data_IF_479787663946
#
_entry.id   IF_479787663946
#
_cell.length_a   1.000
_cell.length_b   1.000
_cell.length_c   1.000
_cell.angle_alpha   90.00
_cell.angle_beta   90.00
_cell.angle_gamma   90.00
#
_symmetry.space_group_name_H-M   'P 1'
#
loop_
_entity.id
_entity.type
_entity.pdbx_description
1 polymer ?
#
# COMPACT_ATOMS: atom_id res chain seq x y z
N UNK A 1 -46.07 -54.57 1.88
CA UNK A 1 -44.97 -53.79 0.57
C UNK A 1 -44.99 -52.68 0.11
N UNK A 2 -43.99 -51.56 0.75
CA UNK A 2 -44.14 -50.09 0.40
C UNK A 2 -42.41 -49.69 0.07
N UNK A 3 -42.09 -49.13 -1.22
CA UNK A 3 -40.86 -49.18 -1.61
C UNK A 3 -40.31 -47.92 -1.20
N UNK A 4 -39.18 -48.07 -0.42
CA UNK A 4 -37.78 -47.44 0.47
C UNK A 4 -37.32 -46.40 -1.18
N UNK A 5 -37.56 -45.49 -1.38
CA UNK A 5 -36.54 -44.17 -2.32
C UNK A 5 -35.57 -43.90 -1.80
N UNK A 6 -34.50 -44.29 -2.19
CA UNK A 6 -33.22 -43.66 -1.31
C UNK A 6 -33.15 -42.36 -2.14
N UNK A 7 -32.70 -41.13 -1.69
CA UNK A 7 -32.73 -39.87 -1.93
C UNK A 7 -31.19 -39.93 -2.20
N UNK A 8 -30.73 -40.42 -3.55
CA UNK A 8 -29.26 -39.89 -3.50
C UNK A 8 -28.59 -38.00 -3.22
N UNK A 9 -28.23 -37.85 -2.32
CA UNK A 9 -27.96 -36.52 -2.01
C UNK A 9 -26.33 -36.53 -3.00
N UNK A 10 -26.81 -35.47 -3.87
CA UNK A 10 -25.38 -35.45 -4.59
C UNK A 10 -25.00 -34.22 -3.42
N UNK A 11 -23.57 -34.46 -3.36
CA UNK A 11 -22.62 -33.46 -2.77
C UNK A 11 -21.98 -32.51 -3.64
N UNK A 12 -22.00 -31.38 -4.38
CA UNK A 12 -22.27 -30.61 -5.02
C UNK A 12 -20.64 -30.45 -4.45
N UNK A 13 -19.52 -30.80 -4.76
CA UNK A 13 -18.11 -30.30 -4.40
C UNK A 13 -17.89 -28.46 -5.52
N UNK A 14 -18.45 -27.36 -4.60
CA UNK A 14 -18.21 -26.35 -4.71
C UNK A 14 -16.38 -26.13 -4.54
N UNK A 15 -16.12 -26.19 -5.83
CA UNK A 15 -14.51 -25.89 -6.55
C UNK A 15 -14.62 -24.59 -6.07
N UNK A 16 -13.38 -23.88 -5.38
CA UNK A 16 -13.31 -21.97 -4.83
C UNK A 16 -13.14 -21.89 -5.79
N UNK A 17 -13.68 -20.54 -6.42
CA UNK A 17 -13.62 -19.95 -7.61
C UNK A 17 -12.39 -19.30 -7.15
N UNK A 18 -10.58 -19.56 -7.61
CA UNK A 18 -10.02 -18.63 -7.32
C UNK A 18 -9.96 -17.67 -8.74
N UNK A 19 -10.67 -16.35 -8.14
CA UNK A 19 -10.78 -14.74 -8.73
C UNK A 19 -9.16 -14.85 -9.19
N UNK A 20 -8.88 -14.50 -10.06
CA UNK A 20 -6.95 -14.23 -10.79
C UNK A 20 -6.81 -12.49 -10.31
N UNK A 21 -6.42 -12.08 -9.17
CA UNK A 21 -6.28 -10.79 -9.30
C UNK A 21 -5.59 -10.43 -10.99
N UNK A 22 -5.96 -9.00 -11.44
CA UNK A 22 -5.15 -9.02 -12.94
C UNK A 22 -3.80 -9.34 -12.55
N UNK A 23 -3.39 -10.18 -13.91
CA UNK A 23 -1.92 -10.27 -13.47
C UNK A 23 -1.78 -9.35 -14.91
N UNK A 24 -0.46 -8.47 -14.64
CA UNK A 24 0.24 -7.94 -15.94
C UNK A 24 1.42 -8.09 -15.84
N UNK A 25 1.54 -8.29 -17.48
CA UNK A 25 2.77 -8.78 -18.17
C UNK A 25 3.55 -7.78 -18.93
N UNK A 26 4.82 -6.90 -18.53
CA UNK A 26 5.26 -6.42 -19.51
C UNK A 26 7.25 -6.22 -19.27
N UNK A 27 7.68 -4.98 -19.45
CA UNK A 27 9.16 -4.72 -19.95
C UNK A 27 9.31 -4.10 -18.15
N UNK A 28 10.39 -5.08 -17.57
CA UNK A 28 11.09 -4.25 -16.82
C UNK A 28 12.75 -3.03 -17.08
N UNK A 29 12.78 -2.16 -16.67
CA UNK A 29 14.03 -1.36 -16.95
C UNK A 29 14.53 -1.32 -15.79
N UNK A 30 15.58 -0.27 -15.49
CA UNK A 30 16.29 -0.17 -14.27
C UNK A 30 16.81 1.16 -13.93
N UNK A 31 16.48 1.88 -13.05
CA UNK A 31 17.05 3.10 -12.91
C UNK A 31 17.62 3.61 -11.29
N UNK A 32 18.53 4.41 -11.73
CA UNK A 32 19.86 4.62 -10.63
C UNK A 32 18.89 5.12 -9.11
N UNK A 33 18.06 5.18 -8.92
CA UNK A 33 17.89 5.52 -7.52
C UNK A 33 17.41 3.87 -5.97
N UNK A 34 19.03 5.13 -5.29
CA UNK A 34 19.44 4.14 -4.33
C UNK A 34 18.23 3.97 -3.10
N UNK A 35 17.55 4.78 -3.14
CA UNK A 35 16.52 4.81 -2.06
C UNK A 35 15.06 4.83 -2.09
N UNK A 36 13.89 4.55 -1.64
CA UNK A 36 12.73 4.86 -2.26
C UNK A 36 12.23 5.95 -1.35
N UNK A 37 13.05 6.13 -0.50
CA UNK A 37 12.68 7.59 0.43
C UNK A 37 12.09 8.56 -0.58
N UNK A 38 11.42 9.69 -0.51
CA UNK A 38 11.12 10.46 -1.78
C UNK A 38 10.29 10.09 -3.13
N UNK A 39 11.11 10.10 -3.64
CA UNK A 39 10.52 9.55 -5.08
C UNK A 39 9.45 10.85 -5.79
N UNK A 40 8.23 10.40 -6.98
CA UNK A 40 7.69 11.29 -7.07
C UNK A 40 6.53 11.20 -6.11
N UNK A 41 6.23 10.03 -5.23
CA UNK A 41 5.35 9.38 -3.84
C UNK A 41 5.65 10.70 -3.18
N UNK A 42 6.91 11.15 -2.96
CA UNK A 42 7.00 11.67 -1.42
C UNK A 42 7.30 10.41 -0.17
N UNK A 43 7.36 9.34 -0.20
CA UNK A 43 7.65 8.28 0.51
C UNK A 43 8.26 8.87 1.71
N UNK A 44 7.61 8.34 2.95
CA UNK A 44 8.42 8.57 4.07
C UNK A 44 8.80 7.40 4.73
N UNK A 45 8.60 6.56 4.03
CA UNK A 45 9.13 5.17 4.96
C UNK A 45 8.23 3.98 3.60
N UNK A 46 9.22 2.76 3.90
CA UNK A 46 8.85 1.67 3.36
C UNK A 46 7.74 1.35 3.77
N UNK A 47 6.31 0.48 3.45
CA UNK A 47 5.52 -0.36 3.72
C UNK A 47 6.13 -1.59 4.69
N UNK A 48 6.03 -2.07 5.80
CA UNK A 48 6.04 -2.52 6.73
C UNK A 48 6.00 -4.43 6.14
N UNK A 49 6.85 -5.01 6.13
CA UNK A 49 6.95 -6.50 6.47
C UNK A 49 7.40 -6.76 4.56
N UNK A 50 8.00 -5.38 4.04
CA UNK A 50 8.39 -5.13 2.52
C UNK A 50 10.12 -5.11 2.92
N UNK A 51 10.98 -5.41 1.89
CA UNK A 51 12.22 -4.91 2.21
C UNK A 51 12.39 -3.64 1.72
N UNK A 52 12.70 -2.67 2.46
CA UNK A 52 12.67 -1.22 1.92
C UNK A 52 13.71 -1.05 0.79
N UNK A 53 14.92 -1.90 0.32
CA UNK A 53 15.29 -1.61 -0.65
C UNK A 53 15.07 -2.11 -1.78
N UNK A 54 14.00 -2.74 -2.06
CA UNK A 54 13.00 -3.22 -2.97
C UNK A 54 12.16 -2.51 -3.40
N UNK A 55 12.12 -1.85 -4.69
CA UNK A 55 11.06 -0.37 -4.98
C UNK A 55 11.09 -0.57 -6.73
N UNK A 56 9.99 -0.06 -7.32
CA UNK A 56 9.70 0.24 -8.54
C UNK A 56 9.18 1.68 -8.70
N UNK A 57 9.68 2.55 -9.84
CA UNK A 57 8.85 3.60 -10.40
C UNK A 57 7.51 2.85 -11.68
N UNK A 58 6.66 2.89 -11.27
CA UNK A 58 5.38 2.66 -11.62
C UNK A 58 5.21 3.47 -13.32
N UNK A 59 4.50 2.92 -14.21
CA UNK A 59 4.29 3.62 -15.30
C UNK A 59 2.97 4.80 -14.77
N UNK A 60 2.78 5.43 -15.58
CA UNK A 60 1.49 7.07 -15.55
C UNK A 60 0.21 6.12 -15.81
N UNK A 61 -0.22 5.36 -16.39
CA UNK A 61 -1.29 4.65 -16.33
C UNK A 61 -1.76 3.84 -14.97
N UNK A 62 -1.06 3.05 -14.67
CA UNK A 62 -1.32 2.34 -13.39
C UNK A 62 -0.68 3.47 -11.91
N UNK A 63 -0.25 3.82 -12.16
CA UNK A 63 0.09 4.97 -10.49
C UNK A 63 -0.78 5.61 -10.34
N UNK A 64 -2.19 5.82 -11.22
CA UNK A 64 -3.45 5.76 -10.76
C UNK A 64 -3.10 7.15 -9.65
N UNK A 65 -2.79 8.20 -10.26
CA UNK A 65 -2.90 9.58 -9.35
C UNK A 65 -2.46 9.32 -7.99
N UNK A 66 -1.37 8.54 -8.01
CA UNK A 66 -0.55 8.26 -6.76
C UNK A 66 -1.53 7.17 -5.60
N UNK A 67 -2.95 6.92 -6.23
CA UNK A 67 -3.36 5.63 -5.87
C UNK A 67 -2.29 4.87 -5.22
N UNK A 68 -1.36 4.50 -5.86
CA UNK A 68 -0.62 3.04 -6.72
C UNK A 68 0.65 3.39 -5.37
N UNK A 69 0.98 4.67 -5.11
CA UNK A 69 2.04 4.31 -4.32
C UNK A 69 2.01 3.85 -3.12
N UNK A 70 3.14 3.47 -2.09
CA UNK A 70 3.39 2.20 -0.85
C UNK A 70 2.66 1.10 -1.08
N UNK A 71 1.78 0.51 -2.35
CA UNK A 71 1.12 -0.47 -2.95
C UNK A 71 2.30 -1.52 -2.74
N UNK A 72 1.79 -2.77 -2.57
CA UNK A 72 3.16 -3.66 -2.86
C UNK A 72 2.76 -4.40 -4.08
N UNK A 73 4.06 -5.30 -4.62
CA UNK A 73 3.78 -5.71 -5.88
C UNK A 73 4.55 -7.43 -5.83
N UNK A 74 3.89 -8.42 -6.14
CA UNK A 74 4.34 -9.55 -6.58
C UNK A 74 4.88 -9.78 -7.84
N UNK A 75 6.09 -9.53 -7.74
CA UNK A 75 6.80 -9.39 -9.26
C UNK A 75 7.57 -10.65 -9.81
N UNK A 76 7.54 -11.41 -10.70
CA UNK A 76 8.03 -12.69 -11.01
C UNK A 76 8.86 -12.42 -12.66
N UNK A 77 9.91 -12.67 -12.59
CA UNK A 77 10.63 -12.37 -13.53
C UNK A 77 12.19 -13.52 -13.70
N UNK A 78 13.11 -13.65 -14.45
CA UNK A 78 13.63 -15.32 -14.79
C UNK A 78 14.46 -15.91 -13.35
N UNK A 79 15.02 -14.95 -12.26
CA UNK A 79 15.73 -15.68 -11.42
C UNK A 79 14.25 -15.43 -9.54
N UNK A 80 12.94 -15.45 -10.43
CA UNK A 80 12.26 -15.74 -9.67
C UNK A 80 11.11 -14.44 -9.16
N UNK A 81 10.18 -14.94 -7.99
CA UNK A 81 8.91 -13.89 -7.59
C UNK A 81 9.31 -12.90 -6.29
N UNK A 82 9.70 -11.90 -6.15
CA UNK A 82 9.58 -11.11 -4.77
C UNK A 82 9.00 -9.74 -4.88
N UNK A 83 8.23 -9.86 -3.45
CA UNK A 83 7.48 -8.63 -3.02
C UNK A 83 8.23 -7.23 -2.78
N UNK A 84 7.67 -6.31 -3.55
CA UNK A 84 8.15 -4.86 -3.66
C UNK A 84 7.08 -4.00 -3.82
N UNK A 85 7.70 -2.83 -3.97
CA UNK A 85 6.29 -1.53 -3.67
C UNK A 85 7.24 -0.43 -4.62
N UNK A 86 5.74 0.59 -5.02
CA UNK A 86 5.48 1.32 -5.46
C UNK A 86 6.18 2.64 -4.80
N UNK A 87 7.32 2.97 -4.78
CA UNK A 87 7.55 4.28 -4.56
C UNK A 87 8.25 5.61 -5.76
N UNK A 88 7.63 5.41 -6.91
CA UNK A 88 8.15 6.48 -8.03
C UNK A 88 7.48 6.15 -9.27
N UNK A 89 7.25 7.05 -10.13
CA UNK A 89 6.75 7.64 -11.45
C UNK A 89 7.66 7.13 -12.49
N UNK A 90 7.59 6.59 -13.58
CA UNK A 90 7.79 6.57 -14.85
C UNK A 90 7.15 7.17 -15.73
N UNK A 91 7.42 8.15 -16.14
CA UNK A 91 6.49 8.47 -16.93
C UNK A 91 5.80 8.03 -18.39
N UNK A 92 7.70 7.50 -18.91
CA UNK A 92 7.70 7.20 -20.76
C UNK A 92 7.43 6.11 -20.44
N UNK A 93 7.18 5.29 -19.39
CA UNK A 93 7.08 3.67 -19.32
C UNK A 93 5.06 3.33 -19.90
N UNK A 94 5.70 2.05 -21.01
CA UNK A 94 3.79 1.92 -21.19
C UNK A 94 3.55 1.07 -19.81
N UNK A 95 2.21 0.95 -20.16
CA UNK A 95 1.48 -0.05 -19.52
C UNK A 95 1.70 -1.60 -19.12
N UNK A 96 1.65 -1.72 -17.98
CA UNK A 96 2.56 -2.97 -17.24
C UNK A 96 4.08 -2.67 -17.82
N UNK A 97 4.82 -2.05 -17.93
CA UNK A 97 5.92 -1.88 -17.79
C UNK A 97 6.36 -1.51 -16.16
N UNK A 98 7.37 -1.56 -15.59
CA UNK A 98 7.97 -1.12 -14.45
C UNK A 98 9.68 -0.41 -14.22
N UNK A 99 10.01 0.24 -13.76
CA UNK A 99 11.40 0.69 -13.59
C UNK A 99 11.92 0.29 -12.83
N UNK A 100 12.62 -0.62 -12.07
CA UNK A 100 13.21 -1.47 -11.11
C UNK A 100 14.15 -0.68 -10.62
N UNK A 101 14.15 -0.76 -9.34
CA UNK A 101 15.63 -0.17 -8.53
C UNK A 101 16.67 -1.25 -8.86
N UNK A 102 17.49 -1.05 -8.86
CA UNK A 102 18.90 -1.67 -8.86
C UNK A 102 19.07 -2.71 -8.08
N UNK A 103 18.55 -2.88 -6.81
CA UNK A 103 18.26 -4.29 -6.03
C UNK A 103 17.71 -5.14 -6.50
N UNK A 104 16.11 -4.52 -6.75
CA UNK A 104 15.20 -5.12 -6.86
C UNK A 104 15.50 -5.98 -8.88
N UNK A 105 16.20 -5.25 -9.30
CA UNK A 105 16.52 -6.05 -10.14
C UNK A 105 17.57 -7.12 -10.55
N UNK A 106 18.29 -6.75 -9.60
CA UNK A 106 19.31 -8.11 -9.30
C UNK A 106 18.74 -9.32 -8.44
N UNK A 107 17.50 -9.28 -7.81
CA UNK A 107 16.92 -9.89 -7.17
C UNK A 107 16.08 -11.09 -8.32
N UNK A 108 15.28 -10.06 -8.89
CA UNK A 108 14.19 -10.62 -9.91
C UNK A 108 14.54 -11.08 -11.04
N UNK A 109 15.14 -10.13 -11.82
CA UNK A 109 15.95 -10.54 -13.13
C UNK A 109 17.17 -11.02 -12.97
N UNK A 110 18.09 -10.49 -12.22
CA UNK A 110 19.47 -11.46 -12.17
C UNK A 110 20.56 -10.38 -13.95
N UNK A 111 21.36 -10.86 -13.66
CA UNK A 111 22.77 -10.36 -14.60
C UNK A 111 22.74 -8.37 -14.70
N UNK A 112 23.37 -7.96 -15.41
CA UNK A 112 23.53 -6.75 -15.90
C UNK A 112 21.94 -6.18 -16.48
N UNK A 113 21.91 -4.59 -16.29
CA UNK A 113 20.96 -4.10 -16.30
C UNK A 113 20.59 -4.24 -17.97
N UNK A 114 19.11 -4.00 -18.10
CA UNK A 114 18.65 -4.34 -20.06
C UNK A 114 17.35 -3.81 -19.25
N UNK A 115 16.41 -4.35 -20.89
CA UNK A 115 14.91 -4.58 -20.65
C UNK A 115 14.70 -5.63 -20.86
N UNK A 116 14.11 -6.39 -20.10
CA UNK A 116 13.70 -7.83 -19.77
C UNK A 116 11.97 -8.20 -19.41
N UNK A 117 11.50 -9.04 -19.85
CA UNK A 117 9.92 -9.27 -19.90
C UNK A 117 9.97 -9.83 -18.09
N UNK A 118 8.55 -9.17 -17.60
CA UNK A 118 8.45 -9.77 -16.14
C UNK A 118 6.74 -9.93 -16.29
N UNK A 119 6.48 -10.37 -15.13
CA UNK A 119 4.71 -10.26 -14.86
C UNK A 119 4.85 -9.92 -13.52
N UNK A 120 3.58 -9.45 -13.07
CA UNK A 120 3.54 -9.17 -11.92
C UNK A 120 1.65 -8.78 -11.38
N UNK A 121 1.50 -8.53 -10.48
CA UNK A 121 0.39 -8.14 -9.81
C UNK A 121 0.28 -7.30 -8.63
N UNK A 122 -0.76 -6.79 -8.62
CA UNK A 122 -1.03 -6.25 -7.00
C UNK A 122 -1.37 -7.13 -6.20
N UNK A 123 -0.67 -7.11 -4.49
CA UNK A 123 -0.97 -7.62 -3.37
C UNK A 123 -0.97 -7.73 -2.31
N UNK A 124 -1.47 -7.63 -1.20
CA UNK A 124 -1.45 -6.42 -0.13
C UNK A 124 -0.29 -6.95 0.57
N UNK A 125 0.22 -5.65 0.98
CA UNK A 125 1.17 -5.51 1.93
C UNK A 125 1.26 -6.45 3.32
N UNK A 126 2.66 -6.70 3.71
CA UNK A 126 2.36 -8.39 4.58
C UNK A 126 1.70 -7.78 6.04
N UNK A 127 2.20 -6.93 6.14
CA UNK A 127 1.69 -5.85 7.58
C UNK A 127 1.42 -5.30 7.61
N UNK A 128 -0.40 -5.12 7.85
CA UNK A 128 -1.18 -4.09 7.48
C UNK A 128 -1.42 -3.06 8.25
N UNK A 129 -0.53 -2.95 9.17
CA UNK A 129 -0.74 -1.67 10.43
C UNK A 129 -0.40 -0.33 9.72
N UNK A 130 -1.70 0.38 9.93
CA UNK A 130 -1.43 1.84 8.65
C UNK A 130 -0.64 2.56 9.77
N UNK A 131 0.30 3.25 8.73
CA UNK A 131 1.11 4.06 9.76
C UNK A 131 0.86 5.42 8.81
N UNK A 132 0.84 6.47 9.51
CA UNK A 132 0.45 7.62 9.43
C UNK A 132 1.26 9.41 9.25
N UNK A 133 1.57 9.69 8.58
CA UNK A 133 2.62 10.53 8.64
C UNK A 133 2.20 12.28 7.87
N UNK A 134 1.99 13.30 8.74
CA UNK A 134 1.88 14.52 8.06
C UNK A 134 2.98 15.26 7.37
N UNK A 135 2.61 16.46 6.52
CA UNK A 135 3.42 16.80 5.68
C UNK A 135 3.62 18.09 6.70
N UNK A 136 4.73 18.52 6.45
CA UNK A 136 5.58 20.06 6.91
C UNK A 136 4.98 21.10 6.47
N UNK A 137 4.60 21.79 6.80
CA UNK A 137 3.55 23.12 7.61
C UNK A 137 2.15 22.64 7.60
N UNK A 138 1.71 21.44 8.16
CA UNK A 138 0.64 20.81 8.15
C UNK A 138 0.09 21.97 10.00
N UNK A 139 -0.98 22.80 9.81
CA UNK A 139 -1.35 22.99 10.90
C UNK A 139 -3.02 23.50 11.12
N UNK A 140 -4.04 23.79 11.75
CA UNK A 140 -4.99 23.86 12.56
C UNK A 140 -6.06 24.17 10.62
N UNK A 141 -5.40 24.91 9.92
CA UNK A 141 -6.01 25.98 8.45
C UNK A 141 -5.66 25.07 7.37
N UNK A 142 -4.39 24.31 7.46
CA UNK A 142 -4.41 23.88 5.98
C UNK A 142 -3.55 22.37 6.68
N UNK A 143 -4.04 21.06 6.14
CA UNK A 143 -3.44 19.87 6.74
C UNK A 143 -3.27 19.03 5.59
N UNK A 144 -1.87 18.04 5.56
CA UNK A 144 -1.75 16.99 4.81
C UNK A 144 -1.31 15.69 5.48
N UNK A 145 -2.08 14.82 5.01
CA UNK A 145 -1.64 13.32 5.71
C UNK A 145 -1.07 12.46 4.09
N UNK A 146 0.14 11.66 4.13
CA UNK A 146 0.16 10.43 4.06
C UNK A 146 0.27 8.94 4.64
N UNK A 147 -0.09 8.30 4.35
CA UNK A 147 -0.39 6.54 4.54
C UNK A 147 0.50 5.79 4.18
N UNK A 148 2.02 6.12 4.46
CA UNK A 148 3.18 5.00 3.72
C UNK A 148 3.16 3.68 3.91
N UNK A 149 2.31 3.21 5.23
CA UNK A 149 2.03 1.73 4.67
C UNK A 149 0.61 1.47 5.30
N UNK A 150 -0.13 1.17 3.99
CA UNK A 150 -1.51 0.77 3.98
C UNK A 150 -1.31 -0.62 2.79
N UNK A 151 -2.27 -1.32 3.53
CA UNK A 151 -2.73 -2.30 2.82
C UNK A 151 -2.37 -2.36 1.38
N UNK A 152 -3.58 -1.79 0.70
CA UNK A 152 -3.89 -1.90 -0.98
C UNK A 152 -3.95 -0.48 -1.55
N UNK A 153 -3.09 0.78 -0.92
CA UNK A 153 -3.16 2.17 -1.21
C UNK A 153 -4.55 2.77 -0.57
N UNK A 154 -4.24 3.42 -1.29
CA UNK A 154 -5.37 4.79 -0.91
C UNK A 154 -6.26 5.41 -2.12
N UNK A 155 -7.89 4.96 -2.28
CA UNK A 155 -8.16 5.62 -3.59
C UNK A 155 -8.88 6.98 -3.08
N UNK A 156 -9.35 7.03 -1.96
CA UNK A 156 -9.87 8.25 -1.65
C UNK A 156 -9.39 8.27 0.32
N UNK A 157 -9.45 9.76 0.73
CA UNK A 157 -9.66 10.24 2.10
C UNK A 157 -10.38 11.07 2.41
N UNK A 158 -10.86 11.57 3.76
CA UNK A 158 -11.26 12.25 3.99
C UNK A 158 -10.47 12.54 5.45
N UNK A 159 -10.43 13.99 5.46
CA UNK A 159 -9.64 14.30 7.14
C UNK A 159 -10.88 15.51 7.46
N UNK A 160 -11.15 15.25 8.97
CA UNK A 160 -12.50 16.07 9.18
C UNK A 160 -13.23 16.19 8.47
N UNK A 161 -14.27 14.80 7.56
CA UNK A 161 -15.09 14.82 6.55
C UNK A 161 -15.02 15.82 5.69
N UNK A 162 -13.76 16.41 5.03
CA UNK A 162 -13.79 17.03 3.93
C UNK A 162 -12.74 16.00 3.29
N UNK A 163 -13.44 16.03 1.87
CA UNK A 163 -12.48 15.00 1.25
C UNK A 163 -11.54 15.85 0.71
N UNK A 164 -10.20 14.96 0.80
CA UNK A 164 -8.82 15.07 0.35
C UNK A 164 -8.11 15.01 -1.01
N UNK A 165 -7.67 15.90 -1.74
CA UNK A 165 -6.94 16.13 -2.72
C UNK A 165 -5.29 15.85 -2.36
N UNK A 166 -5.09 14.97 -3.70
CA UNK A 166 -3.69 14.51 -3.82
C UNK A 166 -3.13 15.92 -4.15
N UNK A 167 -1.54 15.74 -3.55
CA UNK A 167 -0.96 17.44 -3.84
C UNK A 167 -0.03 16.57 -5.03
N UNK A 168 -0.25 16.99 -6.02
CA UNK A 168 0.83 16.82 -7.35
C UNK A 168 0.54 14.77 -7.66
N UNK A 169 1.97 14.71 -8.02
CA UNK A 169 2.44 13.89 -7.67
C UNK A 169 2.70 13.03 -6.44
N UNK A 170 2.30 13.56 -5.62
CA UNK A 170 2.72 12.38 -3.94
C UNK A 170 1.67 11.83 -3.83
N UNK A 171 2.16 11.20 -2.47
CA UNK A 171 0.90 10.49 -1.54
C UNK A 171 0.49 11.14 -0.55
N UNK A 172 0.70 12.67 -0.44
CA UNK A 172 0.18 13.53 0.41
C UNK A 172 -1.53 14.24 0.18
N UNK A 173 -2.04 13.50 0.99
CA UNK A 173 -3.44 13.97 0.56
C UNK A 173 -3.58 15.41 1.48
N UNK A 174 -4.21 16.38 0.70
CA UNK A 174 -4.46 17.43 1.58
C UNK A 174 -6.10 17.93 1.96
N UNK A 175 -6.32 18.98 2.59
CA UNK A 175 -7.25 19.72 3.34
C UNK A 175 -7.19 21.27 3.43
N UNK A 176 -7.88 22.03 3.59
CA UNK A 176 -8.19 23.36 3.52
C UNK A 176 -9.38 23.70 3.98
N UNK A 177 -10.04 23.19 5.40
CA UNK A 177 -11.50 23.27 6.07
C UNK A 177 -11.48 24.84 6.16
N UNK A 178 -12.57 25.05 6.44
CA UNK A 178 -13.39 26.68 6.94
C UNK A 178 -13.05 27.04 8.37
N UNK A 179 -13.44 25.30 8.80
CA UNK A 179 -13.34 25.22 10.57
C UNK A 179 -11.97 24.76 10.43
N UNK A 180 -10.98 25.41 12.05
CA UNK A 180 -9.69 24.69 12.44
C UNK A 180 -10.02 23.39 13.11
N UNK A 181 -9.13 22.77 12.44
CA UNK A 181 -8.67 21.15 12.68
C UNK A 181 -8.49 21.28 13.93
N UNK A 182 -9.04 20.30 15.10
CA UNK A 182 -8.23 19.67 16.54
C UNK A 182 -7.16 19.17 16.24
N UNK A 183 -5.78 19.58 16.17
CA UNK A 183 -4.68 18.68 15.58
C UNK A 183 -4.42 17.31 16.75
N UNK A 184 -5.17 17.70 18.19
CA UNK A 184 -5.08 16.35 18.54
C UNK A 184 -6.29 15.44 18.84
N UNK A 185 -7.41 16.03 17.72
CA UNK A 185 -8.46 15.16 16.93
C UNK A 185 -8.84 14.89 16.03
N UNK A 186 -7.56 14.56 15.04
CA UNK A 186 -7.83 14.79 13.18
C UNK A 186 -8.74 13.46 13.54
N UNK A 187 -9.95 13.35 12.82
CA UNK A 187 -10.23 12.58 12.02
C UNK A 187 -10.11 11.69 10.69
N UNK A 188 -9.89 11.06 10.17
CA UNK A 188 -9.60 10.53 9.00
C UNK A 188 -10.56 9.10 8.44
N UNK A 189 -10.89 9.51 7.33
CA UNK A 189 -11.19 8.04 7.20
C UNK A 189 -11.20 8.29 5.31
N UNK A 190 -10.27 6.40 5.23
CA UNK A 190 -9.97 6.07 4.21
C UNK A 190 -10.40 5.15 3.03
N UNK A 191 -10.95 5.23 2.27
CA UNK A 191 -11.07 4.22 2.02
C UNK A 191 -10.04 3.54 0.51
N UNK A 192 -9.78 2.08 0.45
CA UNK A 192 -8.65 1.61 -0.14
C UNK A 192 -9.20 1.34 -1.75
N UNK A 193 -7.94 1.24 -2.52
CA UNK A 193 -8.34 0.77 -3.77
C UNK A 193 -9.02 -0.59 -4.19
N UNK A 194 -9.52 -1.58 -2.81
CA UNK A 194 -10.25 -2.81 -2.63
C UNK A 194 -11.81 -2.69 -2.58
N UNK A 195 -11.96 -0.99 -2.25
CA UNK A 195 -13.50 -0.65 -1.31
C UNK A 195 -13.27 -1.36 0.28
N UNK A 196 -12.18 -1.05 0.51
CA UNK A 196 -12.22 -1.28 2.40
C UNK A 196 -11.94 0.34 2.66
N UNK A 197 -12.90 0.09 4.04
CA UNK A 197 -12.78 1.40 4.48
C UNK A 197 -12.63 1.46 6.23
N UNK A 198 -11.69 2.44 6.31
CA UNK A 198 -11.13 2.27 7.84
C UNK A 198 -10.98 3.89 8.06
N UNK A 199 -11.24 3.95 9.54
CA UNK A 199 -11.93 5.32 10.01
C UNK A 199 -10.90 5.23 11.65
N UNK A 200 -10.05 6.16 11.95
CA UNK A 200 -9.19 6.54 12.77
C UNK A 200 -9.49 8.21 13.48
N UNK A 201 -9.07 8.18 14.75
CA UNK A 201 -8.84 9.56 15.04
C UNK A 201 -7.31 9.56 15.36
N UNK A 202 -6.32 10.73 15.13
CA UNK A 202 -5.42 10.86 15.21
C UNK A 202 -4.71 11.81 16.13
N UNK A 203 -3.90 11.47 17.12
CA UNK A 203 -3.24 13.08 17.32
C UNK A 203 -1.66 12.86 17.51
N UNK A 204 -1.41 14.03 17.74
CA UNK A 204 0.32 14.72 17.53
C UNK A 204 1.31 13.85 17.98
N UNK A 205 1.51 12.52 18.78
CA UNK A 205 2.21 11.40 18.61
C UNK A 205 1.87 10.00 18.08
N UNK A 206 1.10 10.32 16.76
CA UNK A 206 0.60 9.15 15.96
C UNK A 206 1.42 9.82 14.86
N UNK A 207 2.23 10.68 14.81
CA UNK A 207 3.03 11.39 14.01
C UNK A 207 4.84 10.65 13.73
N UNK A 208 5.03 10.66 14.76
CA UNK A 208 6.41 10.23 15.52
C UNK A 208 7.41 9.66 14.73
N UNK A 209 6.93 8.63 14.06
CA UNK A 209 7.83 7.48 13.55
C UNK A 209 7.45 7.75 12.24
N UNK A 210 7.94 9.04 11.57
CA UNK A 210 7.58 9.31 10.42
C UNK A 210 8.68 10.35 10.29
N UNK A 211 10.39 10.07 9.34
CA UNK A 211 11.23 10.89 9.22
C UNK A 211 11.03 11.86 8.07
N UNK A 212 10.90 13.15 8.17
CA UNK A 212 10.73 14.33 7.38
C UNK A 212 12.09 14.37 6.58
N UNK A 213 12.07 14.78 5.15
CA UNK A 213 12.85 14.86 4.43
C UNK A 213 14.06 15.86 4.27
N UNK A 214 13.99 17.08 4.74
CA UNK A 214 14.08 18.29 5.23
C UNK A 214 14.74 18.28 6.78
N UNK A 215 15.46 17.51 7.49
CA UNK A 215 15.91 16.84 8.64
C UNK A 215 17.69 17.23 8.84
N UNK A 216 17.90 17.99 7.76
CA UNK A 216 20.04 18.23 8.22
C UNK A 216 19.79 18.65 9.72
N UNK A 217 19.29 18.71 10.29
CA UNK A 217 19.46 19.45 11.81
C UNK A 217 18.58 18.99 13.12
N UNK A 218 18.28 17.81 13.04
CA UNK A 218 18.12 17.24 14.89
C UNK A 218 18.22 15.88 14.73
N UNK A 219 19.47 15.25 14.46
CA UNK A 219 20.13 14.30 15.40
C UNK A 219 19.32 14.22 16.75
N UNK A 220 18.36 13.72 16.90
CA UNK A 220 17.78 13.28 18.58
C UNK A 220 17.12 11.78 17.73
N UNK A 221 17.51 10.75 17.93
CA UNK A 221 17.11 9.48 17.77
C UNK A 221 16.58 9.82 19.55
N UNK A 222 14.98 10.18 19.53
CA UNK A 222 14.49 9.80 20.72
C UNK A 222 13.59 8.55 20.31
N UNK A 223 14.75 7.62 21.01
CA UNK A 223 14.42 6.33 21.79
C UNK A 223 13.16 6.30 22.83
N UNK A 224 12.38 6.15 22.41
CA UNK A 224 10.94 6.10 23.46
C UNK A 224 10.03 5.27 22.32
N UNK A 225 10.50 4.03 22.81
CA UNK A 225 9.52 2.59 21.43
C UNK A 225 7.72 2.76 22.66
N UNK A 226 7.26 3.82 22.61
CA UNK A 226 6.19 3.31 23.43
C UNK A 226 4.66 3.11 21.78
N UNK A 227 4.63 1.87 21.27
CA UNK A 227 3.78 1.66 20.61
C UNK A 227 2.34 2.43 21.17
N UNK A 228 1.87 3.97 20.84
CA UNK A 228 1.03 3.90 20.69
C UNK A 228 -0.27 3.29 20.14
N UNK A 229 -0.90 2.20 20.90
CA UNK A 229 -1.96 1.50 20.01
C UNK A 229 -3.23 2.17 19.53
N UNK A 230 -2.93 2.79 18.21
CA UNK A 230 -3.87 4.06 17.55
C UNK A 230 -5.14 2.85 17.58
N UNK A 231 -6.44 3.09 17.62
CA UNK A 231 -7.48 2.29 17.14
C UNK A 231 -7.95 2.62 16.07
N UNK A 232 -8.09 1.82 15.17
CA UNK A 232 -8.29 1.53 13.38
C UNK A 232 -9.20 0.74 13.63
N UNK A 233 -10.45 1.62 13.25
CA UNK A 233 -11.61 0.77 13.03
C UNK A 233 -11.66 0.24 11.63
N UNK A 234 -11.71 -0.59 11.35
CA UNK A 234 -11.94 -1.38 9.71
C UNK A 234 -13.07 -2.02 9.34
N UNK A 235 -13.84 -1.20 8.45
CA UNK A 235 -14.88 -2.10 7.32
C UNK A 235 -14.51 -2.52 6.72
N UNK A 236 -15.20 -3.70 5.82
CA UNK A 236 -15.00 -4.72 4.80
C UNK A 236 -16.12 -5.45 4.17
N UNK A 237 -17.05 -4.41 4.42
CA UNK A 237 -17.99 -4.32 4.14
C UNK A 237 -18.28 -4.08 2.70
N UNK A 238 -18.53 -4.72 1.66
CA UNK A 238 -18.29 -4.54 -0.21
C UNK A 238 -16.63 -4.77 -0.31
N UNK A 239 -15.45 -4.98 0.80
CA UNK A 239 -14.38 -5.64 0.16
C UNK A 239 -14.52 -6.72 -0.99
N UNK A 240 -13.47 -6.37 -2.02
CA UNK A 240 -13.64 -7.54 -2.70
C UNK A 240 -13.06 -8.88 -2.36
N UNK A 241 -13.54 -10.26 -3.44
CA UNK A 241 -13.61 -11.48 -2.83
C UNK A 241 -12.28 -11.81 -1.66
N UNK A 242 -11.02 -11.61 -3.02
CA UNK A 242 -9.67 -12.01 -2.90
C UNK A 242 -9.57 -11.30 -1.26
N UNK A 243 -10.37 -10.72 -0.21
CA UNK A 243 -9.75 -10.03 0.99
C UNK A 243 -10.37 -11.21 1.83
N UNK A 244 -11.50 -11.22 1.82
CA UNK A 244 -11.86 -12.73 2.21
C UNK A 244 -11.08 -14.03 2.31
N UNK A 245 -10.49 -14.25 1.20
CA UNK A 245 -9.60 -15.04 1.38
C UNK A 245 -8.16 -14.94 1.78
N UNK A 246 -7.83 -14.00 1.71
CA UNK A 246 -6.32 -13.74 2.64
C UNK A 246 -6.34 -13.88 3.81
N UNK A 247 -7.65 -13.41 4.44
CA UNK A 247 -7.94 -12.87 6.11
C UNK A 247 -8.04 -14.77 6.46
N UNK A 248 -8.75 -15.29 5.56
CA UNK A 248 -8.99 -16.85 5.75
C UNK A 248 -7.52 -17.23 5.99
N UNK A 249 -6.38 -17.44 4.92
CA UNK A 249 -5.22 -17.79 4.70
C UNK A 249 -4.39 -17.12 6.08
N UNK A 250 -4.38 -16.21 6.62
CA UNK A 250 -3.37 -15.48 7.49
C UNK A 250 -4.10 -15.96 8.94
N UNK A 251 -5.49 -16.47 9.08
CA UNK A 251 -5.75 -17.25 9.75
C UNK A 251 -5.38 -18.56 10.43
N UNK A 252 -4.83 -19.18 9.20
CA UNK A 252 -4.78 -20.35 9.30
C UNK A 252 -2.70 -20.58 9.08
N UNK A 253 -2.44 -19.50 9.17
CA UNK A 253 -0.74 -19.28 8.78
C UNK A 253 -0.20 -19.17 10.57
N UNK A 254 -1.39 -18.52 11.28
CA UNK A 254 -1.31 -17.79 12.51
C UNK A 254 -1.34 -19.18 13.37
N UNK A 255 -1.86 -20.26 12.83
CA UNK A 255 -2.02 -21.36 13.61
C UNK A 255 -0.73 -22.73 13.27
N UNK A 256 -0.08 -22.44 13.07
CA UNK A 256 1.21 -23.47 12.49
C UNK A 256 2.87 -22.76 12.64
N UNK A 257 2.57 -21.69 13.49
CA UNK A 257 4.09 -21.57 14.30
C UNK A 257 3.65 -21.19 15.85
#
# INVERSE_FOLDING_TARGET
MAPLWLSSFWLALLAPIAVADDEFTGNATTYGLASAIGGSCSARMAPYGVNESLFVAMNYDQYYESSSCSRCLSITGDSGTVTAFVADLCYECGYGNLDLNTALWYTVVGGDPRISEISWYFTPCPDEQEKFCWKEGSNAQWFALQVPNSRDGIKAMEINDVEAEVIGVTSFYQVSPSEAIDMENVAVKITSNTGITSEVTLQSSDYNDCPMTDNSTSSTAGTNGGSSTTTIVTDTTGATAHYTAWQAYRRRRAKFF
#
